data_IF_938322317972
#
_entry.id   IF_938322317972
#
_cell.length_a   1.000
_cell.length_b   1.000
_cell.length_c   1.000
_cell.angle_alpha   90.00
_cell.angle_beta   90.00
_cell.angle_gamma   90.00
#
_symmetry.space_group_name_H-M   'P 1'
#
loop_
_entity.id
_entity.type
_entity.pdbx_description
1 polymer ?
#
# COMPACT_ATOMS: atom_id res chain seq x y z
N UNK A 1 14.02 -23.73 -2.37
CA UNK A 1 13.08 -22.11 -2.56
C UNK A 1 11.78 -22.52 -1.86
N UNK A 2 11.82 -22.31 -0.68
CA UNK A 2 9.94 -22.71 -0.33
C UNK A 2 9.14 -21.51 -1.05
N UNK A 3 7.86 -21.77 -1.93
CA UNK A 3 6.91 -21.32 -2.56
C UNK A 3 6.46 -20.40 -0.93
N UNK A 4 6.54 -19.35 -0.31
CA UNK A 4 6.19 -18.41 0.92
C UNK A 4 4.56 -18.59 -0.03
N UNK A 5 3.89 -19.64 0.16
CA UNK A 5 1.96 -19.22 -0.17
C UNK A 5 1.68 -17.92 1.25
N UNK A 6 2.03 -16.39 0.37
CA UNK A 6 1.61 -15.19 1.12
C UNK A 6 -0.17 -14.78 1.25
N UNK A 7 -0.34 -14.99 2.26
CA UNK A 7 -1.78 -14.58 2.49
C UNK A 7 -2.39 -13.17 2.73
N UNK A 8 -2.84 -12.21 2.10
CA UNK A 8 -2.83 -11.00 2.33
C UNK A 8 -3.86 -10.87 2.72
N UNK A 9 -4.18 -9.90 3.53
CA UNK A 9 -5.21 -9.14 3.74
C UNK A 9 -5.10 -7.59 3.77
N UNK A 10 -5.87 -7.19 3.34
CA UNK A 10 -6.40 -5.14 3.58
C UNK A 10 -7.32 -4.68 4.44
N UNK A 11 -6.57 -4.09 5.29
CA UNK A 11 -7.17 -2.94 6.24
C UNK A 11 -7.38 -1.47 4.96
N UNK A 12 -8.47 -1.09 4.79
CA UNK A 12 -8.94 -0.24 3.88
C UNK A 12 -8.91 -0.88 2.89
N UNK A 13 -10.47 -0.25 2.42
CA UNK A 13 -11.05 -0.23 0.71
C UNK A 13 -11.22 0.89 0.04
N UNK A 14 -9.96 1.57 0.18
CA UNK A 14 -10.38 2.62 -0.79
C UNK A 14 -9.43 2.66 -2.16
N UNK A 15 -9.15 3.69 -3.05
CA UNK A 15 -8.38 3.44 -4.15
C UNK A 15 -7.35 2.29 -4.20
N UNK A 16 -6.28 2.86 -3.35
CA UNK A 16 -4.44 2.02 -3.41
C UNK A 16 -5.36 0.40 -2.64
N UNK A 17 -5.38 0.45 -1.99
CA UNK A 17 -6.15 -1.39 -1.54
C UNK A 17 -6.75 -2.02 -2.84
N UNK A 18 -7.66 -1.85 -2.91
CA UNK A 18 -8.68 -2.17 -4.44
C UNK A 18 -7.38 -2.77 -5.35
N UNK A 19 -6.75 -1.41 -6.10
CA UNK A 19 -5.92 -1.63 -7.32
C UNK A 19 -4.86 -2.67 -6.50
N UNK A 20 -4.15 -2.65 -5.42
CA UNK A 20 -3.33 -3.72 -5.08
C UNK A 20 -4.13 -4.92 -4.59
N UNK A 21 -5.11 -5.01 -4.73
CA UNK A 21 -6.03 -6.28 -4.07
C UNK A 21 -6.36 -7.12 -5.57
N UNK A 22 -6.80 -6.29 -6.46
CA UNK A 22 -6.81 -6.71 -7.87
C UNK A 22 -6.11 -6.99 -8.42
N UNK A 23 -4.73 -6.15 -8.28
CA UNK A 23 -3.53 -6.43 -9.40
C UNK A 23 -2.63 -7.96 -8.57
N UNK A 24 -2.64 -8.11 -7.44
CA UNK A 24 -2.66 -9.07 -7.04
C UNK A 24 -2.71 -10.32 -7.53
N UNK A 25 -4.54 -10.39 -7.28
CA UNK A 25 -5.10 -11.52 -7.61
C UNK A 25 -4.88 -12.07 -9.22
N UNK A 26 -5.07 -10.43 -10.05
CA UNK A 26 -4.40 -11.20 -11.92
C UNK A 26 -2.96 -12.18 -12.15
N UNK A 27 -2.67 -11.47 -10.49
CA UNK A 27 -1.01 -12.41 -10.58
C UNK A 27 -1.17 -13.55 -9.52
N UNK A 28 -2.11 -14.18 -9.36
CA UNK A 28 -2.87 -15.16 -8.44
C UNK A 28 -2.06 -15.33 -7.16
N UNK A 29 -1.74 -14.34 -6.81
CA UNK A 29 -1.43 -13.89 -4.97
C UNK A 29 -2.81 -14.32 -4.43
N UNK A 30 -2.49 -14.95 -3.22
CA UNK A 30 -3.82 -15.07 -2.46
C UNK A 30 -4.14 -14.05 -1.87
N UNK A 31 -5.39 -13.51 -2.51
CA UNK A 31 -6.09 -12.12 -1.29
C UNK A 31 -6.55 -12.81 -0.52
N UNK A 32 -6.90 -12.43 0.25
CA UNK A 32 -8.23 -13.28 1.48
C UNK A 32 -9.25 -12.70 1.60
N UNK A 33 -9.37 -10.98 1.79
CA UNK A 33 -10.19 -10.00 1.31
C UNK A 33 -9.57 -9.04 2.27
N UNK A 34 -10.93 -8.09 2.15
CA UNK A 34 -10.62 -6.76 3.07
C UNK A 34 -11.39 -6.45 4.36
N UNK A 35 -10.98 -5.89 5.39
CA UNK A 35 -11.61 -4.83 6.58
C UNK A 35 -11.78 -3.43 6.02
N UNK A 36 -13.02 -2.95 6.14
CA UNK A 36 -13.38 -1.20 6.34
C UNK A 36 -14.09 -0.81 7.19
N UNK A 37 -13.78 0.14 7.60
CA UNK A 37 -15.01 1.16 8.52
C UNK A 37 -15.98 1.06 7.89
N UNK A 38 -16.22 1.17 6.30
CA UNK A 38 -17.31 1.58 6.01
C UNK A 38 -17.55 -0.23 5.17
N UNK A 39 -18.31 -0.52 5.82
CA UNK A 39 -19.12 -2.20 5.10
C UNK A 39 -18.88 -1.93 3.92
N UNK A 40 -19.68 -1.22 3.37
CA UNK A 40 -20.22 -1.01 2.02
C UNK A 40 -18.85 -1.07 1.05
N UNK A 41 -17.31 -0.21 1.66
CA UNK A 41 -16.32 -0.11 0.77
C UNK A 41 -15.65 -1.68 1.31
N UNK A 42 -15.73 -2.12 1.84
CA UNK A 42 -14.93 -3.28 1.93
C UNK A 42 -15.53 -4.52 1.01
N UNK A 43 -17.09 -4.18 1.00
CA UNK A 43 -17.70 -5.37 0.33
C UNK A 43 -17.97 -5.42 -1.33
N UNK A 44 -18.04 -4.08 -1.38
CA UNK A 44 -17.47 -3.82 -3.23
C UNK A 44 -16.01 -3.93 -3.03
N UNK A 45 -14.95 -3.81 -2.19
CA UNK A 45 -13.59 -4.43 -2.74
C UNK A 45 -13.34 -5.96 -2.81
N UNK A 46 -14.30 -6.50 -1.74
CA UNK A 46 -14.19 -8.16 -1.92
C UNK A 46 -14.61 -8.39 -3.06
N UNK A 47 -16.13 -7.98 -3.76
CA UNK A 47 -16.50 -8.45 -4.91
C UNK A 47 -15.96 -8.68 -5.83
N UNK A 48 -15.35 -6.73 -6.01
CA UNK A 48 -14.18 -7.15 -7.56
C UNK A 48 -12.85 -7.50 -7.36
N UNK A 49 -12.72 -7.92 -6.33
CA UNK A 49 -11.49 -9.27 -5.82
C UNK A 49 -11.48 -10.44 -6.14
N UNK A 50 -13.47 -10.83 -5.79
CA UNK A 50 -13.56 -12.24 -5.68
C UNK A 50 -12.84 -12.69 -4.43
N UNK A 51 -12.98 -12.10 -3.39
CA UNK A 51 -12.27 -12.45 -1.84
C UNK A 51 -13.66 -12.42 -0.69
N UNK A 52 -12.84 -12.21 0.48
CA UNK A 52 -13.84 -12.38 1.48
C UNK A 52 -14.03 -10.84 2.17
N UNK A 53 -14.88 -10.50 2.30
CA UNK A 53 -15.44 -9.15 3.18
C UNK A 53 -14.99 -9.71 4.43
N UNK A 54 -14.28 -9.03 5.58
CA UNK A 54 -13.91 -9.40 6.88
C UNK A 54 -14.84 -8.18 7.88
N UNK A 55 -16.16 -8.38 8.36
CA UNK A 55 -16.58 -7.64 9.40
C UNK A 55 -15.34 -7.39 10.81
N UNK A 56 -14.63 -8.23 11.44
CA UNK A 56 -14.19 -8.40 12.03
C UNK A 56 -12.40 -8.35 12.27
N UNK A 57 -11.72 -6.97 12.37
CA UNK A 57 -10.50 -7.18 12.16
C UNK A 57 -9.65 -7.92 12.66
N UNK A 58 -10.01 -8.66 13.90
CA UNK A 58 -9.13 -9.33 14.27
C UNK A 58 -8.76 -10.71 13.59
N UNK A 59 -10.43 -11.25 12.65
CA UNK A 59 -10.56 -12.12 12.09
C UNK A 59 -9.09 -11.99 10.77
N UNK A 60 -9.51 -10.80 10.01
CA UNK A 60 -8.70 -10.49 8.72
C UNK A 60 -6.94 -10.52 9.37
N UNK A 61 -7.00 -10.17 10.27
CA UNK A 61 -5.20 -10.41 11.23
C UNK A 61 -5.02 -11.30 11.16
N UNK A 62 -5.44 -12.76 12.15
CA UNK A 62 -5.40 -14.11 12.24
C UNK A 62 -5.03 -14.36 11.15
N UNK A 63 -5.96 -14.73 10.26
CA UNK A 63 -5.86 -15.38 9.03
C UNK A 63 -4.79 -15.05 7.71
N UNK A 64 -4.34 -13.76 8.10
CA UNK A 64 -3.07 -13.54 7.34
C UNK A 64 -2.02 -13.20 7.52
N UNK A 65 -0.93 -13.77 7.20
CA UNK A 65 0.25 -13.45 7.26
C UNK A 65 1.18 -12.46 6.84
N UNK A 66 0.25 -11.53 5.47
CA UNK A 66 1.06 -9.77 5.02
C UNK A 66 -0.70 -8.86 5.61
N UNK A 67 -0.41 -8.00 6.35
CA UNK A 67 -1.17 -7.38 5.98
C UNK A 67 -0.89 -5.77 5.41
N UNK A 68 -2.08 -5.01 4.48
CA UNK A 68 -1.57 -4.01 3.70
C UNK A 68 -2.66 -2.88 4.69
N UNK A 69 -1.97 -1.98 5.30
CA UNK A 69 -2.48 -1.03 5.53
C UNK A 69 -2.95 0.30 4.82
N UNK A 70 -4.06 0.29 3.98
CA UNK A 70 -4.22 1.10 3.02
C UNK A 70 -5.40 2.38 3.28
N UNK A 71 -5.19 2.82 4.50
CA UNK A 71 -6.32 3.73 4.95
C UNK A 71 -5.79 5.16 4.91
N UNK A 72 -6.22 5.96 4.46
CA UNK A 72 -5.82 7.39 4.40
C UNK A 72 -4.23 7.45 5.63
N UNK A 73 -3.69 8.23 5.58
CA UNK A 73 -2.22 8.17 6.07
C UNK A 73 -2.74 8.77 7.47
N UNK A 74 -3.03 9.60 7.60
CA UNK A 74 -3.70 9.86 9.16
C UNK A 74 -4.04 8.77 10.18
N UNK A 75 -4.58 8.11 9.70
CA UNK A 75 -5.23 6.65 10.08
C UNK A 75 -4.57 5.56 10.40
N UNK A 76 -3.32 5.45 9.74
CA UNK A 76 -2.42 4.27 9.53
C UNK A 76 -2.03 3.98 11.59
N UNK A 77 -1.51 4.86 12.30
CA UNK A 77 -1.22 4.96 13.46
C UNK A 77 -2.15 4.06 14.04
N UNK A 78 -3.49 4.84 14.01
CA UNK A 78 -4.53 4.68 15.09
C UNK A 78 -5.13 2.66 14.39
N UNK A 79 -5.00 2.26 13.05
CA UNK A 79 -4.63 1.31 12.62
C UNK A 79 -3.70 0.29 13.42
N UNK A 80 -2.32 0.63 13.62
CA UNK A 80 -1.46 -0.13 14.54
C UNK A 80 -1.88 -0.02 15.38
N UNK A 81 -2.27 0.96 16.60
CA UNK A 81 -2.29 1.03 18.21
C UNK A 81 -3.26 -0.12 17.94
N UNK A 82 -4.47 -0.59 17.05
CA UNK A 82 -5.56 -1.44 17.46
C UNK A 82 -4.74 -2.98 16.94
N UNK A 83 -4.27 -3.26 15.81
CA UNK A 83 -3.48 -4.41 15.79
C UNK A 83 -2.06 -4.75 16.49
N UNK A 84 -1.45 -4.12 16.90
CA UNK A 84 -0.70 -4.55 17.43
C UNK A 84 -1.02 -5.74 19.02
N UNK A 85 -2.29 -5.21 19.00
CA UNK A 85 -2.73 -5.92 20.41
C UNK A 85 -3.40 -7.53 19.75
N UNK A 86 -2.80 -7.59 18.90
CA UNK A 86 -3.73 -9.41 18.16
C UNK A 86 -2.42 -10.28 17.84
N UNK A 87 -2.68 -11.38 16.97
CA UNK A 87 -1.87 -12.38 17.22
C UNK A 87 -1.18 -11.95 15.68
N UNK A 88 -0.26 -11.22 16.12
CA UNK A 88 0.63 -10.34 14.61
C UNK A 88 2.43 -11.16 14.29
N UNK A 89 2.63 -11.90 15.32
CA UNK A 89 3.61 -12.61 15.34
C UNK A 89 4.59 -13.29 13.93
N UNK A 90 5.06 -13.03 13.81
CA UNK A 90 5.86 -13.29 12.31
C UNK A 90 5.17 -12.36 11.11
N UNK A 91 4.51 -11.81 11.56
CA UNK A 91 3.69 -11.01 10.32
C UNK A 91 4.54 -10.13 9.52
N UNK A 92 4.45 -9.59 8.65
CA UNK A 92 4.73 -8.55 7.73
C UNK A 92 3.01 -7.36 7.62
N UNK A 93 3.52 -6.68 8.17
CA UNK A 93 2.51 -4.87 8.50
C UNK A 93 3.47 -4.25 7.36
N UNK A 94 2.22 -3.90 6.10
CA UNK A 94 2.52 -2.74 5.28
C UNK A 94 2.05 -1.75 5.36
N UNK A 95 2.26 -0.40 4.88
CA UNK A 95 1.67 0.79 4.96
C UNK A 95 2.39 0.67 3.02
N UNK A 96 0.96 1.85 2.66
CA UNK A 96 0.83 2.09 1.15
C UNK A 96 1.27 4.02 1.61
N UNK A 97 1.77 4.54 2.58
CA UNK A 97 2.01 6.15 2.54
C UNK A 97 3.46 5.94 1.83
N UNK A 98 3.90 7.35 0.78
CA UNK A 98 4.74 7.70 0.44
C UNK A 98 5.84 8.79 1.75
N UNK A 99 5.25 9.23 2.52
CA UNK A 99 5.45 10.15 3.36
C UNK A 99 5.97 9.62 4.84
N UNK A 100 4.83 8.60 5.13
CA UNK A 100 5.65 7.90 6.29
C UNK A 100 6.36 7.11 6.60
N UNK A 101 7.39 6.67 6.91
CA UNK A 101 8.22 6.03 7.65
C UNK A 101 7.71 4.46 8.11
N UNK A 102 8.57 3.13 7.71
CA UNK A 102 7.70 2.42 9.29
C UNK A 102 7.82 2.30 10.66
N UNK A 103 8.43 3.42 11.12
CA UNK A 103 8.58 3.79 12.42
C UNK A 103 7.49 4.04 12.78
N UNK A 104 6.26 4.63 12.43
CA UNK A 104 4.86 3.98 12.56
C UNK A 104 4.11 2.96 13.21
N UNK A 105 5.26 2.31 12.48
CA UNK A 105 4.83 0.83 13.54
C UNK A 105 5.82 1.30 14.91
N UNK A 106 5.60 1.59 15.96
CA UNK A 106 6.33 1.71 17.40
C UNK A 106 6.13 0.23 17.56
N UNK A 107 7.67 0.25 18.02
CA UNK A 107 7.88 -0.98 18.82
C UNK A 107 7.39 -2.41 18.02
N UNK A 108 7.39 -2.56 16.73
CA UNK A 108 6.82 -3.41 16.79
C UNK A 108 7.68 -5.35 16.31
N UNK A 109 8.97 -4.83 16.79
CA UNK A 109 9.56 -6.20 17.27
C UNK A 109 9.16 -6.30 18.42
N UNK A 110 8.84 -6.09 19.43
CA UNK A 110 8.07 -6.54 20.97
C UNK A 110 6.67 -7.46 20.69
N UNK A 111 6.31 -7.24 19.79
CA UNK A 111 5.25 -7.95 19.42
C UNK A 111 6.14 -9.43 17.88
N UNK A 112 7.20 -9.11 17.38
CA UNK A 112 7.68 -10.31 16.94
C UNK A 112 7.42 -10.41 15.26
N UNK A 113 6.75 -8.88 14.86
CA UNK A 113 6.20 -8.85 13.85
C UNK A 113 6.83 -7.60 12.88
N UNK A 114 6.88 -7.14 11.49
CA UNK A 114 8.28 -6.67 10.86
C UNK A 114 7.16 -5.58 9.75
N UNK A 115 7.70 -4.40 10.20
CA UNK A 115 7.06 -2.98 9.43
C UNK A 115 7.42 -2.94 8.53
N UNK A 116 6.59 -2.18 7.44
CA UNK A 116 7.52 -1.81 5.73
C UNK A 116 6.47 -0.78 5.48
N UNK A 117 7.17 0.06 5.03
CA UNK A 117 6.65 0.74 3.97
C UNK A 117 6.93 0.17 2.79
N UNK A 118 5.89 -0.26 1.86
CA UNK A 118 5.54 -0.78 0.47
C UNK A 118 4.76 0.43 -0.51
N UNK A 119 5.57 1.72 -0.66
CA UNK A 119 4.74 2.72 -1.60
C UNK A 119 5.11 2.65 -3.15
N UNK A 120 4.01 2.47 -3.85
CA UNK A 120 3.37 2.83 -4.87
C UNK A 120 3.83 3.89 -5.80
N UNK A 121 4.92 5.04 -6.64
CA UNK A 121 5.08 5.45 -6.95
C UNK A 121 4.58 5.82 -8.47
N UNK A 122 3.65 5.81 -8.10
CA UNK A 122 2.34 6.30 -9.42
C UNK A 122 0.92 6.64 -9.08
N UNK A 123 0.31 7.87 -9.54
CA UNK A 123 -1.08 7.99 -9.29
C UNK A 123 -1.91 7.11 -9.19
N UNK A 124 -3.03 6.54 -8.05
CA UNK A 124 -3.66 5.77 -8.42
C UNK A 124 -5.03 6.63 -7.75
N UNK A 125 -5.74 6.99 -9.15
CA UNK A 125 -6.69 7.79 -9.42
C UNK A 125 -8.03 7.26 -9.25
N UNK A 126 -8.23 6.25 -10.00
CA UNK A 126 -9.02 5.16 -10.08
C UNK A 126 -9.42 4.10 -9.42
N UNK A 127 -10.59 3.61 -8.74
CA UNK A 127 -10.34 2.55 -7.43
C UNK A 127 -10.54 1.14 -8.30
N UNK A 128 -11.24 1.25 -9.42
CA UNK A 128 -11.07 0.29 -10.17
C UNK A 128 -10.53 -0.34 -11.71
N UNK A 129 -9.69 0.95 -12.07
CA UNK A 129 -9.21 0.54 -13.28
C UNK A 129 -7.24 1.22 -13.17
N UNK A 130 -6.92 1.94 -12.03
CA UNK A 130 -5.51 1.62 -11.52
C UNK A 130 -4.60 0.78 -11.56
N UNK A 131 -5.09 -0.64 -11.32
CA UNK A 131 -4.86 -1.83 -10.89
C UNK A 131 -4.20 -2.09 -12.05
N UNK A 132 -4.75 -1.67 -13.77
CA UNK A 132 -4.11 -2.03 -14.67
C UNK A 132 -2.87 -1.60 -15.22
N UNK A 133 -2.14 -0.72 -14.78
CA UNK A 133 -1.08 0.04 -15.00
C UNK A 133 -0.06 0.25 -13.75
N UNK A 134 -0.36 -0.46 -12.81
CA UNK A 134 0.27 -0.97 -11.63
C UNK A 134 1.70 -1.23 -12.33
N UNK A 135 1.59 -2.29 -12.51
CA UNK A 135 2.95 -3.02 -13.41
C UNK A 135 4.13 -1.79 -13.64
N UNK A 136 3.55 -0.83 -14.17
CA UNK A 136 4.82 0.11 -14.51
C UNK A 136 4.98 1.51 -13.71
N UNK A 137 4.62 0.90 -12.53
CA UNK A 137 5.17 2.13 -11.26
C UNK A 137 6.69 0.84 -10.30
N UNK A 138 6.82 2.16 -9.93
CA UNK A 138 8.09 1.65 -9.27
C UNK A 138 7.47 1.60 -7.75
N UNK A 139 7.84 0.44 -7.52
CA UNK A 139 7.46 0.13 -6.17
C UNK A 139 8.62 0.26 -4.81
N UNK A 140 8.73 1.64 -3.90
CA UNK A 140 9.70 1.64 -2.91
C UNK A 140 9.72 1.00 -1.34
N UNK A 141 10.44 0.49 -1.16
CA UNK A 141 9.96 -0.30 0.56
C UNK A 141 11.37 0.22 1.08
N UNK A 142 11.17 0.84 2.44
CA UNK A 142 11.52 0.93 3.17
C UNK A 142 11.14 0.12 4.60
N UNK A 143 11.66 -0.41 5.60
CA UNK A 143 11.37 -1.17 6.98
C UNK A 143 12.49 -1.70 7.24
N UNK A 144 11.73 -3.01 7.95
CA UNK A 144 12.93 -4.02 8.64
C UNK A 144 13.69 -5.10 7.38
N UNK A 145 15.11 -4.99 7.83
CA UNK A 145 15.91 -5.62 6.87
C UNK A 145 15.27 -7.10 6.54
N UNK A 146 15.17 -7.35 7.34
CA UNK A 146 14.69 -8.93 7.47
C UNK A 146 13.49 -9.75 6.19
N UNK A 147 13.09 -8.32 5.62
CA UNK A 147 11.84 -9.11 4.26
C UNK A 147 12.37 -8.21 3.29
N UNK A 148 12.77 -7.07 3.38
CA UNK A 148 12.55 -5.88 2.75
C UNK A 148 13.17 -6.61 0.96
N UNK A 149 14.67 -7.67 0.94
CA UNK A 149 14.78 -8.52 0.01
C UNK A 149 13.78 -8.99 -1.01
N UNK A 150 13.05 -9.58 0.10
CA UNK A 150 11.66 -10.51 -0.38
C UNK A 150 10.79 -9.92 -0.59
N UNK A 151 10.55 -8.78 -0.42
CA UNK A 151 9.19 -7.71 -0.52
C UNK A 151 9.72 -7.12 -2.31
N UNK A 152 11.47 -6.77 -2.40
CA UNK A 152 11.57 -6.54 -3.62
C UNK A 152 11.26 -7.28 -4.86
N UNK A 153 12.10 -8.89 -4.26
CA UNK A 153 11.98 -9.85 -5.42
C UNK A 153 10.39 -10.32 -5.64
N UNK A 154 9.36 -9.80 -4.57
CA UNK A 154 7.94 -10.18 -4.91
C UNK A 154 7.64 -9.58 -6.02
N UNK A 155 7.46 -7.66 -5.52
CA UNK A 155 7.19 -6.88 -6.88
C UNK A 155 8.03 -7.40 -8.41
N UNK A 156 8.98 -7.50 -8.06
CA UNK A 156 10.09 -8.03 -9.10
C UNK A 156 9.84 -8.84 -10.08
N UNK A 157 8.74 -10.33 -9.45
CA UNK A 157 8.46 -10.91 -10.22
C UNK A 157 6.77 -10.55 -11.03
N UNK A 158 5.93 -9.43 -10.36
CA UNK A 158 4.88 -9.41 -10.24
C UNK A 158 5.38 -8.18 -11.90
N UNK A 159 6.72 -7.97 -11.83
CA UNK A 159 6.60 -7.01 -13.20
C UNK A 159 6.83 -5.59 -13.00
N UNK A 160 7.27 -5.34 -11.48
CA UNK A 160 7.52 -3.95 -10.90
C UNK A 160 9.23 -3.67 -11.16
N UNK A 161 9.47 -2.31 -11.27
CA UNK A 161 10.71 -1.76 -11.01
C UNK A 161 10.54 -1.56 -9.27
N UNK A 162 11.38 -2.48 -8.55
CA UNK A 162 11.64 -1.66 -7.19
C UNK A 162 13.01 -1.01 -6.77
N UNK A 163 13.02 -0.45 -5.73
CA UNK A 163 14.39 0.25 -5.34
C UNK A 163 13.93 0.55 -3.67
N UNK A 164 14.78 -0.16 -2.53
CA UNK A 164 15.04 0.31 -1.23
C UNK A 164 15.59 1.38 -1.39
N UNK A 165 14.60 2.24 -0.18
CA UNK A 165 14.91 3.20 0.26
C UNK A 165 15.03 3.39 1.88
N UNK A 166 16.27 4.05 2.02
CA UNK A 166 16.49 4.09 3.96
C UNK A 166 15.41 4.89 4.45
N UNK A 167 15.42 4.97 5.60
CA UNK A 167 14.66 5.45 6.24
C UNK A 167 14.77 7.18 6.56
N UNK A 168 15.92 7.53 6.56
CA UNK A 168 16.36 8.88 6.27
C UNK A 168 16.06 9.47 5.29
N UNK A 169 15.92 8.65 4.47
CA UNK A 169 16.24 9.33 3.00
C UNK A 169 14.45 9.55 2.32
N UNK A 170 13.75 8.56 3.27
CA UNK A 170 12.07 8.40 2.91
C UNK A 170 11.28 10.38 2.69
N UNK A 171 11.57 11.20 4.10
CA UNK A 171 11.04 12.49 3.46
C UNK A 171 11.24 12.83 1.61
N UNK A 172 12.96 12.79 1.58
CA UNK A 172 13.38 13.63 0.79
C UNK A 172 12.69 12.73 -0.91
N UNK A 173 12.79 11.39 -0.68
CA UNK A 173 12.46 10.66 -2.24
C UNK A 173 10.83 11.07 -2.18
N UNK A 174 9.88 10.80 -0.97
CA UNK A 174 8.62 11.76 -1.21
C UNK A 174 8.26 13.18 -2.00
N UNK A 175 9.23 13.94 -1.33
CA UNK A 175 9.17 15.41 -1.87
C UNK A 175 9.80 15.32 -3.21
N UNK A 176 10.63 14.70 -3.69
CA UNK A 176 10.91 14.24 -5.28
C UNK A 176 10.01 13.99 -5.97
N UNK A 177 9.10 13.26 -5.40
CA UNK A 177 8.04 12.31 -6.24
C UNK A 177 6.84 13.39 -6.17
N UNK A 178 6.66 14.47 -5.85
CA UNK A 178 5.50 15.45 -5.57
C UNK A 178 6.03 16.59 -6.30
N UNK A 179 7.62 16.80 -6.09
CA UNK A 179 7.62 17.70 -7.24
C UNK A 179 7.34 17.32 -8.98
N UNK A 180 7.54 16.34 -9.38
CA UNK A 180 8.02 16.04 -10.32
C UNK A 180 6.84 15.75 -10.83
N UNK A 181 6.01 15.29 -9.98
CA UNK A 181 4.15 15.20 -10.06
C UNK A 181 3.21 16.43 -9.81
N UNK A 182 2.80 16.52 -8.73
CA UNK A 182 1.59 17.33 -8.28
C UNK A 182 1.99 18.89 -8.88
N UNK A 183 3.45 19.29 -8.79
CA UNK A 183 3.85 20.38 -8.85
C UNK A 183 4.06 20.67 -10.10
N UNK A 184 4.99 19.86 -11.10
CA UNK A 184 4.76 20.13 -12.28
C UNK A 184 3.33 20.39 -13.15
N UNK A 185 2.37 19.46 -12.64
CA UNK A 185 0.87 19.58 -12.65
C UNK A 185 0.40 20.94 -12.57
N UNK A 186 0.89 21.35 -11.40
CA UNK A 186 0.43 22.77 -10.74
C UNK A 186 0.66 23.60 -12.10
N UNK A 187 2.02 23.88 -12.17
CA UNK A 187 2.57 24.35 -12.96
C UNK A 187 2.02 24.92 -14.39
N UNK A 188 1.85 23.41 -15.13
CA UNK A 188 1.19 23.62 -16.61
C UNK A 188 -1.04 23.63 -16.52
N UNK A 189 -1.13 23.79 -14.79
CA UNK A 189 -2.64 24.28 -14.66
C UNK A 189 -2.67 25.53 -15.22
N UNK A 190 -1.80 26.38 -14.36
CA UNK A 190 -1.54 27.97 -14.45
C UNK A 190 -1.22 28.34 -15.84
N UNK A 191 -0.33 27.66 -16.42
CA UNK A 191 0.40 28.19 -18.01
C UNK A 191 -1.33 27.91 -18.78
N UNK A 192 -1.97 26.89 -18.53
CA UNK A 192 -3.36 26.68 -19.63
C UNK A 192 -3.91 28.07 -18.79
N UNK A 193 -4.21 28.43 -17.71
CA UNK A 193 -5.17 29.17 -17.31
C UNK A 193 -4.68 31.05 -18.08
N UNK A 194 -3.47 31.23 -17.89
CA UNK A 194 -2.60 32.39 -18.73
C UNK A 194 -2.88 32.19 -20.18
N UNK A 195 -3.15 31.43 -20.97
CA UNK A 195 -3.04 30.82 -22.58
C UNK A 195 -4.89 31.37 -22.65
N UNK A 196 -5.96 30.76 -21.48
CA UNK A 196 -7.19 31.19 -21.84
C UNK A 196 -7.24 32.73 -21.47
N UNK A 197 -6.86 33.25 -20.98
CA UNK A 197 -7.26 34.71 -20.16
C UNK A 197 -6.41 35.32 -21.94
N UNK A 198 -5.03 34.93 -22.50
CA UNK A 198 -5.11 35.48 -23.53
C UNK A 198 -5.49 35.01 -25.06
N UNK A 199 -6.94 34.50 -24.89
CA UNK A 199 -8.08 34.08 -25.80
C UNK A 199 -7.46 32.66 -26.50
N UNK A 200 -6.64 32.05 -26.02
CA UNK A 200 -6.53 30.68 -26.29
C UNK A 200 -8.01 29.67 -26.41
#
# INVERSE_FOLDING_TARGET
>A
MEVIIMNVGFIGAGKVGCSFGKYFQEHKIQVTGFYSKSEDSSLAASNFTSSKQYLNLRELVDENDTIFITTPDGQIQEVWQEIKNYQIKNKLICHCSGAISSDIFSNIQDYGAYGYSVHPMFSISDKYNSYKKLKKSFITIEGDEKYAKFLCDFFKKLGNSTVIVSKENKSLYHAASVVSSNLVLGLINTSVTYLIQCGF
#
